data_IF_393682621323
#
_entry.id   IF_393682621323
#
_cell.length_a   1.000
_cell.length_b   1.000
_cell.length_c   1.000
_cell.angle_alpha   90.00
_cell.angle_beta   90.00
_cell.angle_gamma   90.00
#
_symmetry.space_group_name_H-M   'P 1'
#
loop_
_entity.id
_entity.type
_entity.pdbx_description
1 polymer ?
#
# COMPACT_ATOMS: atom_id res chain seq x y z
N UNK A 1 -2.64 -3.69 7.14
CA UNK A 1 -3.27 -3.69 6.28
C UNK A 1 -1.80 -2.95 5.03
N UNK A 2 -2.09 -3.98 3.49
CA UNK A 2 -0.82 -3.40 2.86
C UNK A 2 -0.98 -2.32 2.40
N UNK A 3 0.13 -1.84 2.54
CA UNK A 3 0.69 -0.63 1.95
C UNK A 3 1.20 -0.48 0.80
N UNK A 4 2.25 0.71 0.21
CA UNK A 4 3.04 0.41 -0.70
C UNK A 4 3.77 -0.43 -1.16
N UNK A 5 4.64 -1.55 -0.32
CA UNK A 5 5.61 -2.60 -0.68
C UNK A 5 4.94 -3.88 -0.70
N UNK A 6 4.08 -4.62 -0.25
CA UNK A 6 3.08 -5.48 0.10
C UNK A 6 2.30 -5.28 -1.52
N UNK A 7 1.45 -4.51 -1.75
CA UNK A 7 1.13 -3.66 -3.40
C UNK A 7 1.86 -4.05 -4.64
N UNK A 8 3.37 -3.75 -4.23
CA UNK A 8 4.50 -3.49 -5.24
C UNK A 8 4.66 -5.39 -5.17
N UNK A 9 4.94 -5.90 -4.12
CA UNK A 9 5.10 -7.27 -4.23
C UNK A 9 3.99 -7.99 -5.26
N UNK A 10 3.06 -7.60 -4.65
CA UNK A 10 1.72 -8.82 -5.52
C UNK A 10 1.83 -8.25 -6.82
N UNK A 11 1.85 -7.02 -7.28
CA UNK A 11 1.72 -6.72 -8.66
C UNK A 11 3.21 -7.27 -9.65
N UNK A 12 4.61 -7.62 -8.69
CA UNK A 12 5.59 -8.06 -9.15
C UNK A 12 4.92 -9.86 -9.58
N UNK A 13 4.88 -10.42 -9.03
CA UNK A 13 4.02 -11.77 -8.65
C UNK A 13 2.68 -12.09 -9.93
N UNK A 14 2.22 -11.22 -10.30
CA UNK A 14 1.54 -10.82 -10.87
C UNK A 14 2.10 -10.69 -12.69
N UNK A 15 2.75 -10.19 -12.46
CA UNK A 15 3.77 -9.64 -13.83
C UNK A 15 3.06 -10.85 -14.92
N UNK A 16 3.52 -12.59 -14.63
CA UNK A 16 3.61 -12.96 -15.49
C UNK A 16 2.12 -13.15 -16.13
N UNK A 17 1.11 -12.81 -15.91
CA UNK A 17 -0.65 -12.37 -16.16
C UNK A 17 -0.47 -11.40 -17.40
N UNK A 18 0.46 -10.69 -17.69
CA UNK A 18 0.38 -9.62 -18.67
C UNK A 18 0.51 -10.47 -20.16
N UNK A 19 -0.16 -10.31 -21.02
CA UNK A 19 -0.32 -10.68 -22.23
C UNK A 19 -0.90 -11.95 -22.30
N UNK A 20 -1.80 -12.34 -20.89
CA UNK A 20 -2.60 -13.22 -21.02
C UNK A 20 -4.56 -12.92 -21.23
N UNK A 21 -5.16 -13.62 -21.85
CA UNK A 21 -6.80 -13.99 -21.73
C UNK A 21 -6.65 -14.17 -20.33
N UNK A 22 -8.00 -12.98 -19.79
CA UNK A 22 -8.52 -13.31 -18.95
C UNK A 22 -9.85 -14.23 -19.11
N UNK A 23 -10.38 -15.19 -19.18
CA UNK A 23 -10.77 -16.24 -19.58
C UNK A 23 -12.47 -16.26 -18.98
N UNK A 24 -12.69 -16.26 -17.10
CA UNK A 24 -13.51 -16.29 -17.07
C UNK A 24 -12.99 -15.37 -14.97
N UNK A 25 -14.17 -15.15 -14.61
CA UNK A 25 -14.41 -14.58 -12.95
C UNK A 25 -15.74 -15.24 -12.96
N UNK A 26 -15.13 -15.87 -11.48
CA UNK A 26 -15.96 -16.52 -10.61
C UNK A 26 -16.23 -15.57 -9.27
N UNK A 27 -17.32 -15.37 -9.04
CA UNK A 27 -17.42 -14.13 -7.92
C UNK A 27 -18.57 -15.18 -7.17
N UNK A 28 -17.98 -15.31 -6.01
CA UNK A 28 -18.84 -16.05 -4.43
C UNK A 28 -19.35 -15.66 -3.55
N UNK A 29 -18.64 -14.04 -3.34
CA UNK A 29 -19.32 -13.04 -2.31
C UNK A 29 -19.24 -11.87 -2.86
N UNK A 30 -20.52 -11.19 -3.84
CA UNK A 30 -20.21 -9.98 -4.23
C UNK A 30 -20.42 -8.91 -2.91
N UNK A 31 -20.64 -9.40 -1.65
CA UNK A 31 -20.70 -8.22 -0.89
C UNK A 31 -19.70 -8.16 0.03
N UNK A 32 -18.64 -7.17 -0.86
CA UNK A 32 -17.33 -6.62 0.12
C UNK A 32 -17.82 -5.56 0.99
N UNK A 33 -17.26 -4.59 1.54
CA UNK A 33 -17.45 -3.33 2.14
C UNK A 33 -17.80 -2.08 0.83
N UNK A 34 -17.57 -2.96 -0.11
CA UNK A 34 -18.17 -1.49 -1.44
C UNK A 34 -18.52 -2.75 -2.31
N UNK A 35 -19.80 -2.61 -2.48
CA UNK A 35 -20.83 -3.74 -3.46
C UNK A 35 -19.98 -3.80 -5.10
N UNK A 36 -19.63 -5.03 -4.98
CA UNK A 36 -18.76 -5.57 -5.91
C UNK A 36 -19.72 -5.29 -7.41
N UNK A 37 -19.71 -4.68 -8.33
CA UNK A 37 -20.15 -4.22 -9.78
C UNK A 37 -20.53 -5.95 -10.46
N UNK A 38 -21.02 -6.80 -9.98
CA UNK A 38 -21.15 -7.93 -10.77
C UNK A 38 -21.82 -7.76 -12.32
N UNK A 39 -22.47 -6.80 -12.94
CA UNK A 39 -22.75 -6.63 -13.91
C UNK A 39 -21.60 -6.11 -14.78
N UNK A 40 -21.03 -5.74 -14.41
CA UNK A 40 -19.52 -5.02 -15.23
C UNK A 40 -18.37 -5.59 -14.85
N UNK A 41 -18.16 -6.98 -14.05
CA UNK A 41 -17.08 -7.52 -13.75
C UNK A 41 -16.84 -8.15 -15.14
N UNK A 42 -17.52 -8.91 -15.47
CA UNK A 42 -17.86 -9.88 -16.63
C UNK A 42 -17.53 -9.16 -17.77
N UNK A 43 -17.56 -7.97 -18.01
CA UNK A 43 -17.04 -7.06 -18.99
C UNK A 43 -15.40 -7.27 -19.69
N UNK A 44 -15.07 -7.98 -18.31
CA UNK A 44 -13.19 -7.96 -18.55
C UNK A 44 -12.89 -9.20 -19.13
N UNK A 45 -14.10 -10.58 -19.29
CA UNK A 45 -13.78 -11.37 -19.83
C UNK A 45 -13.60 -11.46 -21.24
N UNK A 46 -12.53 -12.42 -21.50
CA UNK A 46 -11.91 -12.62 -22.84
C UNK A 46 -11.28 -11.71 -23.48
N UNK A 47 -10.91 -10.47 -22.59
CA UNK A 47 -9.87 -9.41 -22.76
C UNK A 47 -8.77 -9.76 -21.69
N UNK A 48 -7.35 -9.47 -22.73
CA UNK A 48 -6.30 -9.19 -22.71
C UNK A 48 -5.55 -8.74 -21.65
N UNK A 49 -4.93 -8.72 -20.83
CA UNK A 49 -4.45 -7.99 -19.69
C UNK A 49 -2.73 -7.56 -20.41
N UNK A 50 -3.26 -6.09 -20.71
CA UNK A 50 -1.94 -5.07 -21.40
C UNK A 50 -1.06 -4.95 -20.54
N UNK A 51 -1.24 -4.80 -19.35
CA UNK A 51 -0.28 -4.75 -18.47
C UNK A 51 -0.76 -4.07 -17.25
N UNK A 52 0.31 -4.82 -15.74
CA UNK A 52 -0.28 -4.75 -14.23
C UNK A 52 0.74 -3.89 -13.68
N UNK A 53 0.35 -2.87 -12.75
CA UNK A 53 1.06 -2.41 -12.33
C UNK A 53 1.06 -1.64 -11.09
N UNK A 54 0.96 -1.17 -9.91
CA UNK A 54 0.71 -0.51 -8.71
C UNK A 54 0.69 1.34 -9.02
N UNK A 55 -0.88 1.95 -9.03
CA UNK A 55 -0.67 2.91 -8.47
C UNK A 55 -1.49 3.52 -6.98
N UNK A 56 -0.34 4.12 -6.01
CA UNK A 56 -1.04 4.19 -4.55
C UNK A 56 -1.11 2.51 -3.76
N UNK A 57 -2.11 2.23 -3.55
CA UNK A 57 -2.01 0.94 -2.73
C UNK A 57 -3.05 -0.21 -3.92
N UNK A 58 -3.28 0.42 -5.27
CA UNK A 58 -3.89 -0.42 -5.95
C UNK A 58 -3.41 -1.13 -7.00
N UNK A 59 -3.51 -2.26 -6.83
CA UNK A 59 -3.12 -3.09 -8.04
C UNK A 59 -4.16 -2.48 -9.15
N UNK A 60 -3.24 -2.38 -10.62
CA UNK A 60 -3.87 -2.05 -11.66
C UNK A 60 -3.70 -3.21 -12.68
N UNK A 61 -4.84 -3.74 -13.32
CA UNK A 61 -5.02 -4.27 -14.41
C UNK A 61 -5.51 -3.29 -15.48
N UNK A 62 -4.51 -2.91 -17.01
CA UNK A 62 -4.62 -2.40 -17.71
C UNK A 62 -5.34 -3.54 -18.85
N UNK A 63 -6.10 -3.11 -19.94
CA UNK A 63 -6.69 -3.60 -20.82
C UNK A 63 -7.52 -2.76 -21.76
N UNK A 64 -7.75 -3.23 -23.36
CA UNK A 64 -7.72 -2.14 -24.28
C UNK A 64 -8.07 -1.05 -23.63
N UNK A 65 -9.47 -0.92 -23.53
CA UNK A 65 -10.32 0.07 -23.47
C UNK A 65 -10.58 0.46 -21.40
N UNK A 66 -10.11 -0.25 -20.36
CA UNK A 66 -10.26 -0.06 -19.39
C UNK A 66 -9.86 -0.86 -18.48
N UNK A 67 -9.29 0.30 -17.25
CA UNK A 67 -8.38 -0.27 -16.12
C UNK A 67 -9.68 -0.79 -14.61
N UNK A 68 -9.01 -2.12 -14.63
CA UNK A 68 -9.69 -2.47 -13.87
C UNK A 68 -8.45 -2.23 -11.39
N UNK A 69 -9.28 -1.54 -11.17
CA UNK A 69 -8.24 -1.43 -9.53
C UNK A 69 -8.74 -2.36 -8.86
N UNK A 70 -7.77 -2.60 -8.21
CA UNK A 70 -8.04 -4.01 -6.71
C UNK A 70 -7.19 -3.37 -5.73
N UNK A 71 -8.03 -2.97 -5.04
CA UNK A 71 -7.71 -2.30 -3.62
C UNK A 71 -7.36 -4.15 -2.14
N UNK A 72 -6.62 -4.03 -2.16
CA UNK A 72 -6.46 -5.03 -0.96
C UNK A 72 -7.45 -4.98 0.49
N UNK A 73 -7.82 -3.50 0.67
CA UNK A 73 -8.29 -3.77 2.23
C UNK A 73 -7.41 -3.64 2.97
N UNK A 74 -7.72 -4.32 4.00
CA UNK A 74 -6.91 -3.89 5.63
C UNK A 74 -6.19 -5.98 5.72
N UNK A 75 -7.01 -6.85 5.15
CA UNK A 75 -6.26 -7.69 4.99
C UNK A 75 -6.75 -8.98 3.85
N UNK A 76 -6.83 -8.08 2.54
CA UNK A 76 -7.16 -8.90 1.32
C UNK A 76 -5.43 -9.39 0.90
N UNK A 77 -5.79 -10.69 0.09
CA UNK A 77 -4.64 -11.39 -0.39
C UNK A 77 -4.97 -11.82 -1.37
N UNK A 78 -3.60 -12.07 -2.58
CA UNK A 78 -3.72 -12.53 -3.65
C UNK A 78 -3.28 -14.20 -3.48
N UNK A 79 -3.68 -15.43 -4.15
CA UNK A 79 -3.21 -16.38 -4.57
C UNK A 79 -3.10 -16.52 -5.71
N UNK A 80 -2.32 -17.13 -6.14
CA UNK A 80 -1.56 -17.65 -7.31
C UNK A 80 -2.05 -19.33 -7.31
N UNK A 81 -3.05 -20.07 -8.09
CA UNK A 81 -2.93 -21.34 -8.19
C UNK A 81 -2.94 -21.96 -9.57
N UNK A 82 -3.15 -23.51 -9.49
CA UNK A 82 -3.19 -24.25 -11.06
C UNK A 82 -4.23 -24.05 -11.45
N UNK A 83 -5.37 -23.79 -12.51
CA UNK A 83 -6.46 -24.35 -13.17
C UNK A 83 -7.01 -25.11 -12.84
N UNK A 84 -6.40 -26.44 -13.00
CA UNK A 84 -7.03 -27.78 -12.30
C UNK A 84 -6.77 -27.67 -10.98
N UNK A 85 -6.70 -26.65 -10.01
CA UNK A 85 -7.27 -26.32 -8.68
C UNK A 85 -8.12 -26.49 -8.06
N UNK A 86 -8.94 -27.57 -7.23
CA UNK A 86 -10.13 -27.05 -6.35
C UNK A 86 -10.10 -26.60 -5.48
N UNK A 87 -8.79 -25.87 -5.21
CA UNK A 87 -8.87 -25.40 -3.37
C UNK A 87 -9.62 -24.30 -3.65
N UNK A 88 -10.54 -24.29 -2.93
CA UNK A 88 -11.48 -23.13 -2.05
C UNK A 88 -11.51 -22.85 -0.94
N UNK A 89 -11.02 -21.74 -0.31
CA UNK A 89 -10.66 -21.41 1.07
C UNK A 89 -11.63 -20.68 1.39
N UNK A 90 -12.03 -20.13 2.96
CA UNK A 90 -13.35 -19.62 3.63
C UNK A 90 -12.25 -18.09 3.19
N UNK A 91 -13.52 -16.86 2.67
CA UNK A 91 -13.04 -15.70 2.41
C UNK A 91 -12.79 -15.83 1.13
N UNK A 92 -12.66 -16.51 0.24
CA UNK A 92 -12.44 -16.28 -1.24
C UNK A 92 -13.35 -16.08 -2.12
N UNK A 93 -13.27 -14.63 -1.99
CA UNK A 93 -14.33 -13.86 -2.96
C UNK A 93 -14.78 -13.90 -4.62
N UNK A 94 -13.41 -14.02 -4.72
CA UNK A 94 -13.40 -14.08 -6.85
C UNK A 94 -11.85 -13.96 -6.65
N UNK A 95 -12.44 -15.17 -8.27
CA UNK A 95 -11.49 -16.07 -9.06
C UNK A 95 -11.29 -15.71 -10.33
N UNK A 96 -10.02 -14.68 -11.07
CA UNK A 96 -9.53 -14.58 -11.81
C UNK A 96 -9.27 -15.95 -12.95
N UNK A 97 -9.70 -16.35 -14.01
CA UNK A 97 -9.28 -17.63 -14.28
C UNK A 97 -8.75 -17.20 -15.44
N UNK A 98 -7.67 -18.39 -16.24
CA UNK A 98 -6.88 -18.22 -17.49
C UNK A 98 -6.48 -19.82 -17.74
N UNK A 99 -5.74 -19.65 -18.40
CA UNK A 99 -5.45 -20.99 -19.68
C UNK A 99 -5.21 -22.05 -18.22
N UNK A 100 -3.95 -21.81 -17.60
CA UNK A 100 -3.02 -22.57 -16.60
C UNK A 100 -3.09 -22.65 -15.24
N UNK A 101 -3.58 -21.04 -15.10
CA UNK A 101 -3.93 -21.11 -13.49
C UNK A 101 -4.87 -19.65 -13.30
N UNK A 102 -4.97 -19.79 -11.97
CA UNK A 102 -5.90 -18.82 -11.60
C UNK A 102 -5.69 -17.78 -10.01
N UNK A 103 -5.88 -16.40 -10.16
CA UNK A 103 -5.68 -15.90 -9.16
C UNK A 103 -6.89 -15.65 -8.61
N UNK A 104 -6.91 -15.96 -7.36
CA UNK A 104 -8.06 -16.06 -5.92
C UNK A 104 -7.77 -14.84 -5.40
N UNK A 105 -8.29 -13.98 -4.92
CA UNK A 105 -8.82 -12.88 -3.93
C UNK A 105 -9.29 -13.42 -2.83
N UNK A 106 -8.72 -13.44 -1.36
CA UNK A 106 -8.97 -13.84 -0.34
C UNK A 106 -9.27 -12.49 0.45
N UNK A 107 -10.04 -12.10 1.51
CA UNK A 107 -10.25 -10.91 2.57
C UNK A 107 -11.15 -11.70 3.42
N UNK A 108 -10.42 -11.63 4.36
CA UNK A 108 -11.67 -12.22 5.90
C UNK A 108 -12.13 -10.98 6.29
N UNK A 109 -12.19 -9.75 5.88
CA UNK A 109 -12.43 -8.19 6.59
C UNK A 109 -13.70 -7.98 5.35
N UNK A 110 -13.24 -8.30 4.61
CA UNK A 110 -14.39 -7.61 3.63
C UNK A 110 -14.10 -6.14 2.86
N UNK A 111 -12.58 -5.76 3.10
CA UNK A 111 -12.15 -4.75 2.96
C UNK A 111 -12.07 -3.76 1.59
N UNK A 112 -11.55 -5.09 1.03
CA UNK A 112 -11.37 -4.66 -0.69
C UNK A 112 -12.18 -4.15 -1.14
N UNK A 113 -11.97 -3.78 -2.33
CA UNK A 113 -12.88 -2.95 -3.50
C UNK A 113 -12.03 -3.43 -4.70
N UNK A 114 -13.16 -3.81 -5.94
CA UNK A 114 -12.81 -3.95 -6.93
C UNK A 114 -13.32 -2.70 -8.05
N UNK A 115 -12.85 -1.98 -8.70
CA UNK A 115 -13.82 -0.79 -9.58
C UNK A 115 -13.19 -1.24 -11.11
N UNK A 116 -13.75 -0.66 -11.43
CA UNK A 116 -13.86 -0.83 -13.58
C UNK A 116 -13.77 0.28 -13.96
N UNK A 117 -12.92 1.16 -14.59
CA UNK A 117 -12.98 2.41 -15.21
C UNK A 117 -12.55 2.25 -16.24
N UNK A 118 -13.07 3.40 -17.32
CA UNK A 118 -12.61 4.16 -18.39
C UNK A 118 -11.80 4.54 -18.32
N UNK A 119 -10.81 4.69 -19.95
CA UNK A 119 -10.04 5.43 -19.59
C UNK A 119 -9.80 7.04 -18.92
N UNK A 120 -10.31 7.82 -19.54
CA UNK A 120 -10.94 8.77 -18.74
C UNK A 120 -11.53 8.67 -17.16
N UNK A 121 -11.93 8.06 -16.88
CA UNK A 121 -12.19 7.74 -15.43
C UNK A 121 -11.08 7.45 -14.69
N UNK A 122 -10.23 6.46 -14.72
CA UNK A 122 -8.79 6.42 -14.41
C UNK A 122 -8.23 7.77 -14.36
N UNK A 123 -7.77 8.45 -15.55
CA UNK A 123 -7.68 9.40 -15.56
C UNK A 123 -7.57 10.86 -14.05
N UNK A 124 -9.31 10.88 -14.62
CA UNK A 124 -9.61 11.56 -13.07
C UNK A 124 -9.17 10.95 -11.74
N UNK A 125 -9.25 9.77 -11.85
CA UNK A 125 -8.73 9.05 -10.59
C UNK A 125 -7.34 9.25 -10.05
N UNK A 126 -6.36 9.15 -11.38
CA UNK A 126 -4.91 9.71 -11.18
C UNK A 126 -4.63 10.57 -10.99
N UNK A 127 -5.28 12.05 -11.25
CA UNK A 127 -5.05 13.63 -11.17
C UNK A 127 -5.46 14.02 -9.65
N UNK A 128 -6.33 12.67 -8.78
CA UNK A 128 -6.05 13.33 -7.37
C UNK A 128 -5.69 13.00 -6.65
N UNK A 129 -4.38 11.90 -7.11
CA UNK A 129 -3.60 11.27 -6.00
C UNK A 129 -2.17 12.21 -6.20
N UNK A 130 -1.51 12.33 -4.61
CA UNK A 130 -0.43 12.93 -4.96
C UNK A 130 0.62 12.08 -5.60
N UNK A 131 2.06 12.49 -5.96
CA UNK A 131 2.86 11.73 -6.87
C UNK A 131 3.39 10.29 -6.24
N UNK A 132 4.07 9.83 -6.63
CA UNK A 132 4.55 8.14 -6.32
C UNK A 132 5.91 8.38 -5.35
N UNK A 133 5.93 8.21 -4.19
CA UNK A 133 7.55 8.37 -3.14
C UNK A 133 8.49 7.85 -3.83
N UNK A 134 8.23 6.99 -4.38
CA UNK A 134 9.89 6.58 -5.20
C UNK A 134 9.79 7.52 -6.79
N UNK A 135 9.14 8.28 -7.32
CA UNK A 135 9.20 8.72 -8.11
C UNK A 135 10.62 9.84 -7.68
N UNK A 136 11.09 11.00 -9.18
CA UNK A 136 11.31 12.13 -8.68
C UNK A 136 10.68 13.40 -8.57
N UNK A 137 9.27 13.06 -8.64
CA UNK A 137 8.10 13.97 -8.75
C UNK A 137 8.19 14.56 -7.11
N UNK A 138 8.27 13.28 -5.91
CA UNK A 138 8.09 13.45 -4.54
C UNK A 138 9.78 13.81 -4.03
N UNK A 139 9.87 15.60 -4.14
CA UNK A 139 11.02 15.74 -3.88
C UNK A 139 11.19 16.70 -2.40
N UNK A 140 12.14 17.09 -1.46
CA UNK A 140 11.68 17.75 -0.44
C UNK A 140 11.30 19.17 -0.88
N UNK A 141 11.47 19.66 -2.03
CA UNK A 141 10.86 20.96 -2.30
C UNK A 141 9.62 20.76 -2.47
N UNK A 142 8.95 19.89 -3.50
CA UNK A 142 7.36 19.46 -3.35
C UNK A 142 6.88 19.28 -2.13
N UNK A 143 7.51 18.92 -1.08
CA UNK A 143 7.17 18.45 -0.25
C UNK A 143 6.64 19.64 0.92
N UNK A 144 8.41 20.90 0.96
CA UNK A 144 8.29 22.03 1.92
C UNK A 144 6.56 22.32 1.13
N UNK A 145 6.56 22.96 -0.16
CA UNK A 145 5.49 23.64 -0.63
C UNK A 145 4.07 23.22 -0.29
N UNK A 146 3.64 22.14 -0.22
CA UNK A 146 3.05 21.65 0.18
C UNK A 146 2.42 21.41 1.89
N UNK A 147 3.60 21.39 2.62
CA UNK A 147 3.23 21.62 4.12
C UNK A 147 3.21 22.98 4.37
N UNK A 148 4.10 23.89 4.27
CA UNK A 148 4.21 25.18 4.41
C UNK A 148 3.52 26.27 5.07
N UNK A 149 2.18 25.97 4.95
CA UNK A 149 1.25 26.57 5.94
C UNK A 149 -0.11 25.45 5.96
N UNK A 150 0.71 24.68 6.61
CA UNK A 150 0.02 23.46 7.70
C UNK A 150 0.04 23.30 8.76
N UNK A 151 -0.76 23.35 9.77
CA UNK A 151 -0.78 23.12 10.96
C UNK A 151 -0.84 21.69 11.88
N UNK A 152 -1.55 20.90 10.16
CA UNK A 152 -1.89 18.91 10.69
C UNK A 152 -0.38 18.50 10.78
N UNK A 153 -0.25 17.76 11.71
CA UNK A 153 1.05 16.64 12.24
C UNK A 153 1.33 16.27 10.81
N UNK A 154 2.89 16.33 10.88
CA UNK A 154 3.43 15.90 9.58
C UNK A 154 3.10 14.16 9.45
N UNK A 155 2.67 13.56 10.55
CA UNK A 155 2.21 11.46 10.24
C UNK A 155 0.88 11.98 9.29
N UNK A 156 0.07 12.87 9.43
CA UNK A 156 -1.19 12.87 8.98
C UNK A 156 -0.63 13.10 7.49
N UNK A 157 0.08 14.20 7.31
CA UNK A 157 0.01 15.08 6.27
C UNK A 157 0.77 13.75 4.91
N UNK A 158 2.00 13.31 5.65
CA UNK A 158 2.42 12.05 4.70
C UNK A 158 2.19 10.70 4.53
N UNK A 159 0.58 10.75 5.18
CA UNK A 159 0.17 9.45 5.08
C UNK A 159 -1.13 9.77 4.15
N UNK A 160 -1.85 11.62 3.57
CA UNK A 160 -2.49 11.60 3.08
C UNK A 160 -2.30 11.50 1.22
N UNK A 161 -3.38 10.29 0.81
CA UNK A 161 -3.10 10.38 -0.65
C UNK A 161 -2.90 11.42 -2.11
N UNK A 162 -3.72 12.40 -1.40
CA UNK A 162 -3.69 14.08 -2.41
C UNK A 162 -2.27 14.62 -1.99
N UNK A 163 -1.43 13.79 -0.95
CA UNK A 163 -0.36 14.76 -0.83
C UNK A 163 1.12 13.99 -1.38
N UNK A 164 1.33 12.81 -0.96
CA UNK A 164 1.95 11.55 -1.61
C UNK A 164 1.27 10.21 -1.22
N UNK A 165 1.37 9.04 -2.28
CA UNK A 165 0.54 7.76 -1.99
C UNK A 165 1.32 7.10 -1.68
N UNK A 166 0.89 5.71 -0.76
CA UNK A 166 1.23 5.05 -0.56
C UNK A 166 1.46 4.44 0.29
N UNK A 167 2.18 5.75 1.26
CA UNK A 167 2.45 5.72 2.76
C UNK A 167 1.47 5.44 3.57
N UNK A 168 1.73 4.43 4.34
CA UNK A 168 0.77 4.05 5.38
C UNK A 168 1.20 4.03 6.74
N UNK A 169 0.57 3.52 7.95
CA UNK A 169 1.15 3.81 8.89
C UNK A 169 2.39 2.83 9.50
N UNK A 170 2.91 1.81 8.79
CA UNK A 170 3.99 1.32 9.11
C UNK A 170 4.65 2.24 8.70
N UNK A 171 4.85 2.77 7.27
CA UNK A 171 5.80 3.31 6.75
C UNK A 171 6.19 4.41 6.96
N UNK A 172 5.41 5.38 7.64
CA UNK A 172 5.09 6.56 8.02
C UNK A 172 5.72 6.86 9.37
N UNK A 173 5.59 5.66 10.41
CA UNK A 173 6.67 5.96 11.50
C UNK A 173 8.23 5.43 11.65
N UNK A 174 8.38 4.59 10.61
CA UNK A 174 9.76 4.21 10.44
C UNK A 174 10.55 5.14 9.91
N UNK A 175 9.95 5.93 8.89
CA UNK A 175 10.09 7.12 8.43
C UNK A 175 10.60 8.16 9.38
N UNK A 176 9.58 8.62 10.26
CA UNK A 176 9.71 9.78 10.51
C UNK A 176 10.71 9.26 11.92
N UNK A 177 11.00 8.52 12.53
CA UNK A 177 12.01 7.73 13.63
C UNK A 177 13.54 7.92 12.47
N UNK A 178 13.64 7.69 11.60
CA UNK A 178 14.92 7.47 11.15
C UNK A 178 14.98 9.18 10.59
N UNK A 179 14.13 10.01 10.22
CA UNK A 179 14.36 11.51 10.29
C UNK A 179 14.48 11.80 11.17
N UNK A 180 14.54 11.73 12.34
CA UNK A 180 14.50 12.16 13.62
C UNK A 180 13.17 13.24 14.06
N UNK A 181 11.99 13.45 13.12
CA UNK A 181 10.76 14.03 13.06
C UNK A 181 10.03 13.81 14.06
N UNK A 182 9.39 14.11 15.20
CA UNK A 182 8.32 13.81 15.52
C UNK A 182 7.45 14.05 15.17
N UNK A 183 6.24 12.75 15.13
CA UNK A 183 4.94 12.60 14.37
C UNK A 183 4.20 13.84 14.77
N UNK A 184 3.63 14.27 15.91
CA UNK A 184 2.78 15.69 15.85
C UNK A 184 3.70 17.01 15.45
N UNK A 185 4.64 17.01 15.14
CA UNK A 185 5.11 18.34 14.69
C UNK A 185 4.40 18.74 13.82
N UNK A 186 3.72 19.91 13.12
CA UNK A 186 2.84 20.76 12.30
C UNK A 186 4.39 20.89 11.19
N UNK A 187 3.15 20.97 9.88
CA UNK A 187 3.92 20.87 8.69
C UNK A 187 4.85 22.32 8.22
N UNK A 188 3.91 23.48 9.05
CA UNK A 188 4.65 24.74 9.00
C UNK A 188 5.99 24.94 9.75
N UNK A 189 6.02 24.29 10.64
CA UNK A 189 7.21 24.20 12.14
C UNK A 189 8.42 23.58 11.29
N UNK A 190 8.51 22.14 10.34
CA UNK A 190 9.31 21.73 9.74
C UNK A 190 10.45 22.72 9.11
N UNK A 191 11.84 22.71 9.26
CA UNK A 191 12.75 22.70 8.95
C UNK A 191 12.85 22.20 7.70
N UNK A 192 13.75 22.66 6.69
CA UNK A 192 14.12 22.07 5.12
C UNK A 192 14.89 21.08 5.40
N UNK A 193 15.90 21.36 5.84
CA UNK A 193 16.88 19.79 6.63
C UNK A 193 16.33 18.87 7.19
N UNK A 194 15.03 19.08 7.84
CA UNK A 194 14.23 17.74 7.85
C UNK A 194 13.61 17.35 7.05
N UNK A 195 12.70 18.61 5.79
CA UNK A 195 11.94 17.78 5.18
C UNK A 195 12.86 17.04 4.13
N UNK A 196 13.85 17.33 3.93
CA UNK A 196 14.89 16.80 2.94
C UNK A 196 14.78 15.01 4.16
N UNK A 197 15.68 15.31 5.14
CA UNK A 197 16.17 14.33 5.55
C UNK A 197 14.75 13.27 5.97
N UNK A 198 13.72 13.57 5.70
CA UNK A 198 12.27 12.82 5.65
C UNK A 198 11.95 12.10 4.37
N UNK A 199 11.82 13.12 3.79
CA UNK A 199 11.57 12.45 1.89
C UNK A 199 13.20 11.44 1.29
N UNK A 200 13.95 11.75 2.35
CA UNK A 200 14.88 10.70 1.98
C UNK A 200 14.70 9.31 2.72
N UNK A 201 14.18 9.04 3.95
CA UNK A 201 13.86 7.98 5.07
C UNK A 201 12.32 7.72 4.33
N UNK A 202 11.81 8.48 3.78
CA UNK A 202 10.66 7.49 2.89
C UNK A 202 10.95 6.79 1.69
N UNK A 203 11.41 7.15 1.22
CA UNK A 203 12.13 7.20 0.06
C UNK A 203 12.89 5.25 0.51
N UNK A 204 13.92 5.80 0.97
CA UNK A 204 14.90 4.49 1.79
C UNK A 204 14.34 3.76 2.31
N UNK A 205 13.02 3.36 3.24
CA UNK A 205 12.41 2.44 4.38
C UNK A 205 11.64 1.82 3.20
N UNK A 206 10.91 2.53 2.06
CA UNK A 206 9.68 2.27 1.05
C UNK A 206 10.60 0.89 0.25
N UNK A 207 12.05 1.45 -0.42
CA UNK A 207 12.96 0.86 -1.08
C UNK A 207 13.40 -0.51 -0.62
N UNK A 208 13.21 -0.51 0.79
CA UNK A 208 14.12 -1.52 1.78
C UNK A 208 12.85 -2.59 1.66
N UNK A 209 12.07 -2.06 2.34
CA UNK A 209 10.44 -2.92 2.63
C UNK A 209 10.47 -3.65 1.11
N UNK A 210 9.99 -3.39 0.26
CA UNK A 210 9.98 -3.42 -1.37
C UNK A 210 10.73 -4.62 -1.72
N UNK A 211 12.32 -4.77 -1.32
CA UNK A 211 13.61 -5.55 -1.59
C UNK A 211 13.29 -6.74 -0.85
N UNK A 212 12.52 -6.35 0.39
CA UNK A 212 12.41 -7.50 0.96
C UNK A 212 10.76 -8.36 0.85
N UNK A 213 10.01 -7.87 0.25
CA UNK A 213 9.06 -8.61 0.06
C UNK A 213 7.65 -8.06 0.40
N UNK A 214 7.73 -7.03 1.43
CA UNK A 214 7.06 -6.30 2.13
C UNK A 214 7.18 -6.84 3.69
N UNK A 215 6.13 -6.16 4.95
CA UNK A 215 5.71 -6.73 6.23
C UNK A 215 4.71 -7.77 6.09
N UNK A 216 5.24 -9.22 6.76
CA UNK A 216 4.96 -9.83 7.00
C UNK A 216 3.57 -9.11 8.35
N UNK A 217 2.21 -8.82 8.06
CA UNK A 217 1.64 -8.83 9.26
C UNK A 217 0.88 -10.16 8.57
N UNK A 218 0.27 -10.28 10.37
CA UNK A 218 0.02 -11.66 10.56
C UNK A 218 -1.12 -12.44 9.43
N UNK A 219 -1.51 -11.76 8.38
CA UNK A 219 -2.90 -11.79 7.37
C UNK A 219 -1.90 -11.03 5.98
N UNK A 220 -0.72 -10.97 5.89
CA UNK A 220 -0.27 -11.17 4.44
C UNK A 220 0.71 -12.09 3.95
N UNK A 221 0.57 -12.43 2.96
CA UNK A 221 1.05 -13.75 2.18
C UNK A 221 1.55 -13.12 0.43
N UNK A 222 2.64 -13.13 0.37
CA UNK A 222 2.43 -12.98 -1.30
C UNK A 222 1.77 -14.06 -2.04
N UNK A 223 1.46 -13.46 -3.51
CA UNK A 223 0.42 -14.45 -4.03
C UNK A 223 1.00 -15.97 -4.27
N UNK A 224 2.47 -15.89 -4.29
CA UNK A 224 3.05 -17.30 -4.31
C UNK A 224 3.44 -17.91 -3.02
N UNK A 225 2.35 -17.38 -2.26
CA UNK A 225 2.86 -18.13 -0.60
C UNK A 225 4.04 -17.81 0.11
N UNK A 226 5.03 -17.17 -0.20
CA UNK A 226 6.47 -16.54 0.90
C UNK A 226 5.45 -15.07 1.42
N UNK A 227 6.40 -15.21 2.75
CA UNK A 227 6.46 -14.01 3.98
C UNK A 227 6.90 -13.19 3.54
N UNK A 228 6.50 -12.21 4.05
CA UNK A 228 7.50 -10.62 3.68
C UNK A 228 8.61 -10.99 5.38
N UNK A 229 9.90 -10.86 4.99
CA UNK A 229 11.19 -10.07 5.74
C UNK A 229 11.02 -9.37 6.37
N UNK A 230 10.57 -8.12 6.02
CA UNK A 230 10.16 -6.55 6.41
C UNK A 230 9.97 -6.40 8.00
N UNK A 231 9.04 -7.01 8.40
CA UNK A 231 8.81 -6.92 9.95
C UNK A 231 9.88 -7.30 11.05
N UNK A 232 10.98 -8.53 10.60
CA UNK A 232 12.13 -8.45 11.17
C UNK A 232 12.77 -7.32 11.41
N UNK A 233 13.08 -6.49 11.06
CA UNK A 233 13.55 -4.99 10.66
C UNK A 233 12.86 -3.72 10.97
N UNK A 234 12.11 -3.89 11.31
CA UNK A 234 11.11 -2.36 11.99
C UNK A 234 11.68 -2.33 13.16
N UNK A 235 11.90 -0.97 13.16
CA UNK A 235 12.42 0.15 14.20
C UNK A 235 11.85 0.46 15.63
N UNK A 236 10.88 0.97 14.96
CA UNK A 236 9.74 1.63 16.26
C UNK A 236 8.27 0.81 16.22
N UNK A 237 7.98 0.39 14.89
CA UNK A 237 6.53 0.01 14.64
C UNK A 237 6.59 -1.38 15.48
N UNK A 238 5.12 -1.07 16.42
CA UNK A 238 4.61 -2.71 17.18
C UNK A 238 5.70 -2.59 18.06
N UNK A 239 6.87 -1.87 18.71
CA UNK A 239 8.22 -1.66 19.90
C UNK A 239 7.80 -1.21 20.86
N UNK A 240 6.76 -0.39 21.30
CA UNK A 240 6.44 0.29 22.41
C UNK A 240 6.97 -0.95 23.35
N UNK A 241 7.57 -0.04 24.13
CA UNK A 241 8.20 -0.04 25.81
C UNK A 241 9.86 -0.93 25.11
N UNK A 242 10.11 -1.22 23.95
CA UNK A 242 11.49 -1.78 23.60
C UNK A 242 12.30 -0.82 23.91
N UNK A 243 13.89 -1.09 23.94
CA UNK A 243 14.81 -0.06 23.60
C UNK A 243 14.98 0.52 22.49
N UNK A 244 14.97 1.53 22.58
CA UNK A 244 15.09 2.53 21.08
C UNK A 244 16.45 1.76 20.74
N UNK A 245 16.99 1.76 19.24
CA UNK A 245 18.11 0.96 18.57
C UNK A 245 18.68 2.50 18.43
N UNK A 246 18.51 3.48 18.89
CA UNK A 246 19.86 4.51 18.63
C UNK A 246 20.32 5.19 20.18
N UNK A 247 19.40 5.11 21.43
CA UNK A 247 19.85 5.43 22.70
C UNK A 247 19.34 4.86 23.73
N UNK A 248 18.43 3.70 23.37
CA UNK A 248 18.84 2.81 24.50
C UNK A 248 17.34 3.07 25.23
N UNK A 249 16.66 4.35 25.40
CA UNK A 249 15.23 4.96 25.91
C UNK A 249 13.85 3.80 25.44
N UNK A 250 13.16 3.99 26.16
CA UNK A 250 12.10 3.18 25.54
C UNK A 250 11.13 3.67 24.58
N UNK A 251 10.77 3.07 23.32
CA UNK A 251 9.74 3.25 22.51
C UNK A 251 8.33 3.87 23.24
N UNK A 252 8.17 4.92 22.79
CA UNK A 252 6.50 5.66 23.26
C UNK A 252 5.51 5.09 22.57
N UNK A 253 4.11 4.92 22.76
CA UNK A 253 3.02 4.96 21.88
C UNK A 253 2.12 6.05 22.23
N UNK A 254 2.23 6.93 20.96
CA UNK A 254 1.16 7.94 21.36
C UNK A 254 -0.29 7.81 20.68
N UNK A 255 -1.26 8.29 20.21
CA UNK A 255 -2.05 8.41 19.09
C UNK A 255 -2.03 9.45 18.33
N UNK A 256 -1.99 9.42 17.00
CA UNK A 256 -2.09 10.61 15.62
C UNK A 256 -2.94 10.83 14.94
N UNK A 257 -3.81 11.10 14.82
CA UNK A 257 -5.00 11.43 13.36
C UNK A 257 -5.67 9.91 13.69
N UNK A 258 -5.85 9.21 15.03
CA UNK A 258 -6.73 8.09 15.41
C UNK A 258 -5.86 7.19 15.25
N UNK A 259 -4.53 6.90 14.65
CA UNK A 259 -3.63 5.95 14.61
C UNK A 259 -2.69 5.66 15.31
N UNK A 260 -2.22 4.43 16.08
CA UNK A 260 -0.89 4.45 17.17
C UNK A 260 0.32 4.82 16.33
N UNK A 261 1.00 5.62 17.21
CA UNK A 261 2.37 6.04 16.48
C UNK A 261 3.46 5.95 17.74
N UNK A 262 4.29 5.41 17.04
CA UNK A 262 5.21 4.45 17.56
C UNK A 262 6.79 5.60 17.61
N UNK A 263 7.62 6.09 18.93
CA UNK A 263 8.62 7.28 18.56
C UNK A 263 9.27 6.82 19.91
N UNK A 264 10.74 7.65 19.75
CA UNK A 264 11.59 7.82 21.00
C UNK A 264 11.34 9.48 21.30
N UNK A 265 11.33 9.66 22.21
CA UNK A 265 10.80 10.90 23.14
C UNK A 265 12.52 11.55 22.99
N UNK A 266 13.91 10.70 23.22
CA UNK A 266 14.65 11.36 22.87
C UNK A 266 15.33 11.88 21.57
N UNK A 267 14.81 10.84 20.88
CA UNK A 267 15.24 11.26 19.48
C UNK A 267 15.08 11.89 18.19
N UNK A 268 13.30 11.99 18.98
CA UNK A 268 12.58 12.80 18.23
C UNK A 268 11.65 13.92 19.04
N UNK A 269 12.17 15.03 18.93
CA UNK A 269 11.62 16.21 19.83
C UNK A 269 10.75 16.76 19.64
N UNK A 270 9.42 17.14 19.88
CA UNK A 270 8.39 17.95 19.62
C UNK A 270 8.66 19.85 19.23
N UNK A 271 8.75 20.37 18.47
CA UNK A 271 8.44 21.16 17.93
C UNK A 271 7.54 22.43 17.79
#
# INVERSE_FOLDING_TARGET
MPELPEVETSVRALKGFEGKILKNISVTNPHLRWKLDTKNIHTLENLIIEKIFRRAKCIVLEFSDFFHLLHLGMTGTLRIQEASSNRIEKHDHIVFHFQDKSIVFNDTRKFGYFKILSKEAYRDFDRQLGPEPLSTNFSASYLEEKISKSNAAIKNLIMNQHLVVGVGNIYANEALFISGVHPMTSGNKLKNTEIDKLVKAIKQVLKKAIALGGTTLKDFYSPEGNKGYFKIKLKVYGNDNQPCPNCGKPISRIVVGQRASFLCNKCQKLR
#
